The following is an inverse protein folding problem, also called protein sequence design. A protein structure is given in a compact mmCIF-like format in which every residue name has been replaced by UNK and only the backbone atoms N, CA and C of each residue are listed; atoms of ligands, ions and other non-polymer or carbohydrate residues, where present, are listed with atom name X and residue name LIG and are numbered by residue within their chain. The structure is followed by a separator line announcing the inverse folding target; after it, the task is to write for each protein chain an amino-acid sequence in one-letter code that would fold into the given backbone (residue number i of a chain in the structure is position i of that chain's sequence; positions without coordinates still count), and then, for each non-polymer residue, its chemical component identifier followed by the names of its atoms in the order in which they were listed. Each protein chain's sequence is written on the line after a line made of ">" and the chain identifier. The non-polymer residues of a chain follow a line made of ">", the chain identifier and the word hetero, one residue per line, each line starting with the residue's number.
data_IF_407923109758
#
_entry.id   IF_407923109758
#
_cell.length_a   1.000
_cell.length_b   1.000
_cell.length_c   1.000
_cell.angle_alpha   90.00
_cell.angle_beta   90.00
_cell.angle_gamma   90.00
#
_symmetry.space_group_name_H-M   'P 1'
#
loop_
_entity.id
_entity.type
_entity.pdbx_description
1 polymer ?
#
# COMPACT_ATOMS: atom_id res chain seq x y z
N UNK A 1 15.44 -10.12 -3.04
CA UNK A 1 14.08 -9.68 -3.08
C UNK A 1 13.49 -9.74 -1.44
N UNK A 2 13.80 -11.25 -1.00
CA UNK A 2 13.03 -11.43 0.39
C UNK A 2 13.37 -10.43 1.44
N UNK A 3 14.70 -9.74 1.67
CA UNK A 3 14.95 -8.90 2.83
C UNK A 3 14.54 -7.36 2.30
N UNK A 4 14.23 -7.14 1.40
CA UNK A 4 13.81 -5.73 1.30
C UNK A 4 12.35 -6.16 1.58
N UNK A 5 11.69 -7.18 0.96
CA UNK A 5 9.96 -7.10 1.04
C UNK A 5 9.83 -7.06 2.73
N UNK A 6 10.37 -7.77 3.40
CA UNK A 6 10.51 -7.61 5.06
C UNK A 6 10.42 -6.33 5.51
N UNK A 7 11.75 -5.66 5.12
CA UNK A 7 12.01 -4.30 5.60
C UNK A 7 10.44 -3.42 5.33
N UNK A 8 10.33 -3.85 4.19
CA UNK A 8 9.16 -2.47 3.44
C UNK A 8 7.73 -2.79 3.68
N UNK A 9 7.39 -4.10 4.44
CA UNK A 9 6.16 -4.38 5.54
C UNK A 9 6.78 -4.04 6.89
N UNK A 10 7.77 -4.13 7.62
CA UNK A 10 8.10 -3.79 8.65
C UNK A 10 8.13 -2.13 8.57
N UNK A 11 8.79 -1.08 8.04
CA UNK A 11 8.15 -0.02 7.83
C UNK A 11 6.98 0.41 7.73
N UNK A 12 6.39 0.14 6.81
CA UNK A 12 4.86 -0.24 6.50
C UNK A 12 4.15 0.03 8.45
N UNK A 13 4.27 -1.53 8.60
CA UNK A 13 3.87 -1.70 9.72
C UNK A 13 4.28 -0.48 10.98
N UNK A 14 5.55 -0.16 11.01
CA UNK A 14 5.81 1.48 12.04
C UNK A 14 5.37 2.40 11.81
N UNK A 15 4.94 2.96 10.24
CA UNK A 15 4.36 4.43 10.07
C UNK A 15 2.99 3.56 10.28
N UNK A 16 2.01 2.86 10.49
CA UNK A 16 0.65 2.69 10.26
C UNK A 16 0.60 2.32 12.07
N UNK A 17 1.65 1.64 12.99
CA UNK A 17 1.30 2.06 14.49
C UNK A 17 1.64 3.31 14.57
N UNK A 18 2.80 4.47 14.59
CA UNK A 18 2.42 5.82 14.51
C UNK A 18 1.14 6.45 14.35
N UNK A 19 1.13 6.51 13.06
CA UNK A 19 -0.54 7.02 12.67
C UNK A 19 -1.59 6.24 13.67
N UNK A 20 -1.62 5.29 13.71
CA UNK A 20 -2.82 4.60 14.75
C UNK A 20 -2.89 5.27 16.15
N UNK A 21 -1.31 5.61 16.32
CA UNK A 21 -1.35 5.75 18.15
C UNK A 21 -1.80 7.28 18.02
N UNK A 22 -1.26 7.82 17.29
CA UNK A 22 -1.58 9.40 17.15
C UNK A 22 -3.20 9.52 16.98
N UNK A 23 -3.92 8.94 16.27
CA UNK A 23 -5.08 9.08 16.04
C UNK A 23 -5.58 8.77 17.25
N UNK A 24 -5.24 7.28 18.18
CA UNK A 24 -6.21 6.66 19.06
C UNK A 24 -5.76 7.39 20.43
N UNK A 25 -4.39 8.01 20.61
CA UNK A 25 -4.29 8.31 21.79
C UNK A 25 -4.13 9.65 22.07
N UNK A 26 -3.99 10.46 20.71
CA UNK A 26 -3.83 12.01 20.55
C UNK A 26 -4.87 12.66 20.22
N UNK A 27 -6.31 11.98 20.47
CA UNK A 27 -7.28 12.84 19.31
C UNK A 27 -7.39 13.76 18.41
N UNK A 28 -6.11 13.56 17.51
CA UNK A 28 -6.15 14.15 16.19
C UNK A 28 -6.42 13.52 15.16
N UNK A 29 -7.12 14.08 14.23
CA UNK A 29 -7.99 13.73 13.13
C UNK A 29 -7.12 13.21 12.12
N UNK A 30 -7.37 11.74 11.61
CA UNK A 30 -6.75 10.37 11.31
C UNK A 30 -6.28 10.89 9.88
N UNK A 31 -6.66 11.94 9.48
CA UNK A 31 -6.05 12.44 7.72
C UNK A 31 -5.26 13.48 8.23
N UNK A 32 -5.06 13.88 9.25
CA UNK A 32 -3.67 15.28 9.71
C UNK A 32 -2.73 13.88 10.03
N UNK A 33 -2.63 13.29 11.03
CA UNK A 33 -1.37 12.20 11.33
C UNK A 33 -1.28 11.60 9.71
N UNK A 34 -2.14 10.94 8.64
CA UNK A 34 -1.27 10.37 7.62
C UNK A 34 -1.26 11.33 6.74
N UNK A 35 -1.18 12.84 6.29
CA UNK A 35 -0.73 13.69 6.10
C UNK A 35 0.76 14.10 6.38
N UNK A 36 0.94 14.34 7.81
CA UNK A 36 2.09 14.66 8.55
C UNK A 36 3.10 13.82 8.30
N UNK A 37 2.57 12.28 8.11
CA UNK A 37 3.26 10.60 8.09
C UNK A 37 4.03 10.82 6.71
N UNK A 38 2.92 11.22 5.85
CA UNK A 38 3.30 11.42 4.32
C UNK A 38 4.28 12.19 4.32
N UNK A 39 4.18 13.22 4.17
CA UNK A 39 5.49 14.49 4.60
C UNK A 39 6.70 13.96 4.85
N UNK A 40 6.68 13.53 6.52
CA UNK A 40 7.56 13.17 7.31
C UNK A 40 8.46 11.78 6.39
N UNK A 41 8.00 11.11 5.86
CA UNK A 41 8.18 9.91 4.96
C UNK A 41 8.69 9.99 3.44
N UNK A 42 7.84 11.01 2.75
CA UNK A 42 8.58 11.51 1.69
C UNK A 42 9.88 12.63 1.91
N UNK A 43 10.49 12.93 3.02
CA UNK A 43 11.36 14.28 3.32
C UNK A 43 12.95 13.30 3.53
N UNK A 44 12.32 12.31 4.36
CA UNK A 44 13.37 11.02 5.37
C UNK A 44 13.89 10.50 3.49
N UNK A 45 13.02 10.13 2.36
CA UNK A 45 13.30 9.22 1.05
C UNK A 45 13.72 10.52 0.32
N UNK A 46 13.50 11.46 0.78
CA UNK A 46 14.17 12.79 -0.41
C UNK A 46 16.15 12.54 -0.12
N UNK A 47 15.73 13.28 1.50
CA UNK A 47 17.44 12.70 2.05
C UNK A 47 18.28 11.54 2.05
N UNK A 48 17.47 10.46 1.83
CA UNK A 48 18.34 9.54 1.61
C UNK A 48 18.77 8.98 0.23
N UNK A 49 17.69 9.77 -0.73
CA UNK A 49 18.11 9.26 -2.40
C UNK A 49 18.97 10.57 -2.95
N UNK A 50 19.30 11.23 -2.22
CA UNK A 50 19.92 12.94 -2.57
C UNK A 50 18.84 13.48 -3.65
N UNK A 51 17.39 13.61 -3.93
CA UNK A 51 16.38 13.87 -4.79
C UNK A 51 16.67 13.24 -5.97
N UNK A 52 17.48 11.84 -6.14
CA UNK A 52 17.62 10.89 -6.96
C UNK A 52 16.84 9.93 -7.12
N UNK A 53 15.84 9.56 -8.24
CA UNK A 53 16.03 7.90 -8.57
C UNK A 53 16.50 7.12 -8.49
N UNK A 54 16.86 6.29 -7.45
CA UNK A 54 16.92 4.92 -7.10
C UNK A 54 16.98 3.71 -8.91
N UNK A 55 18.24 3.98 -9.16
CA UNK A 55 18.05 2.72 -10.27
C UNK A 55 18.98 1.15 -9.92
N UNK A 56 19.17 0.28 -10.69
CA UNK A 56 19.70 -0.87 -10.71
C UNK A 56 19.20 -1.42 -9.54
N UNK A 57 17.64 -1.92 -9.39
CA UNK A 57 17.06 -2.71 -8.85
C UNK A 57 17.09 -4.60 -9.28
N UNK A 58 16.90 -4.93 -8.09
CA UNK A 58 16.62 -6.49 -8.56
C UNK A 58 16.27 -6.62 -9.96
N UNK A 59 16.43 -7.77 -10.53
CA UNK A 59 15.70 -7.98 -11.98
C UNK A 59 14.69 -8.26 -11.74
N UNK A 60 14.04 -9.78 -10.35
CA UNK A 60 12.74 -9.97 -10.27
C UNK A 60 11.97 -8.76 -10.01
N UNK A 61 12.70 -7.68 -8.89
CA UNK A 61 11.36 -6.70 -8.71
C UNK A 61 11.46 -5.62 -10.00
N UNK A 62 12.15 -5.53 -10.79
CA UNK A 62 12.17 -4.59 -12.42
C UNK A 62 11.12 -5.79 -13.28
N UNK A 63 10.94 -7.02 -12.96
CA UNK A 63 9.92 -7.77 -13.28
C UNK A 63 8.36 -7.60 -13.17
N UNK A 64 8.54 -7.84 -12.25
CA UNK A 64 7.03 -7.36 -11.31
C UNK A 64 6.80 -6.60 -11.66
N UNK A 65 7.37 -5.23 -11.61
CA UNK A 65 7.21 -3.80 -11.98
C UNK A 65 7.00 -3.15 -13.74
N UNK A 66 7.45 -3.93 -14.23
CA UNK A 66 7.60 -3.54 -15.63
C UNK A 66 8.08 -4.52 -16.55
N UNK A 67 8.23 -6.04 -16.18
CA UNK A 67 8.11 -6.76 -17.11
C UNK A 67 6.84 -7.15 -17.50
N UNK A 68 7.18 -8.11 -18.95
CA UNK A 68 5.80 -8.15 -19.84
C UNK A 68 5.81 -9.85 -20.02
N UNK A 69 4.87 -10.64 -19.93
CA UNK A 69 4.45 -11.73 -20.07
C UNK A 69 3.54 -11.65 -21.52
N UNK A 70 4.12 -12.62 -22.35
CA UNK A 70 3.15 -12.57 -23.46
C UNK A 70 2.55 -11.19 -24.06
N UNK A 71 3.48 -10.40 -23.85
CA UNK A 71 3.42 -8.93 -24.44
C UNK A 71 2.61 -8.12 -23.61
N UNK A 72 2.19 -8.71 -22.57
CA UNK A 72 1.01 -8.01 -21.48
C UNK A 72 2.32 -7.61 -20.42
N UNK A 73 2.14 -6.30 -19.81
CA UNK A 73 2.73 -5.82 -18.56
C UNK A 73 2.59 -6.88 -17.35
N UNK A 74 3.55 -7.23 -16.57
CA UNK A 74 3.14 -8.38 -15.13
C UNK A 74 2.31 -7.29 -14.67
N UNK A 75 2.02 -5.94 -14.34
CA UNK A 75 1.22 -5.37 -13.60
C UNK A 75 -0.22 -5.36 -13.79
N UNK A 76 -0.90 -5.70 -14.97
CA UNK A 76 -2.33 -6.16 -15.50
C UNK A 76 -2.94 -7.52 -14.89
N UNK A 77 -1.66 -8.25 -14.85
CA UNK A 77 -1.38 -9.92 -14.69
C UNK A 77 -2.12 -9.72 -13.04
N UNK A 78 -1.44 -8.99 -12.16
CA UNK A 78 -1.68 -8.15 -10.68
C UNK A 78 -3.11 -7.42 -10.56
N UNK A 79 -3.05 -6.59 -11.45
CA UNK A 79 -4.46 -6.20 -11.46
C UNK A 79 -5.89 -6.80 -11.80
N UNK A 80 -6.21 -7.82 -12.63
CA UNK A 80 -6.79 -8.62 -12.99
C UNK A 80 -6.97 -10.01 -11.80
N UNK A 81 -5.78 -10.11 -11.58
CA UNK A 81 -5.79 -10.99 -9.90
C UNK A 81 -6.65 -10.31 -8.66
N UNK A 82 -6.13 -9.46 -8.53
CA UNK A 82 -6.53 -8.73 -7.48
C UNK A 82 -8.07 -8.25 -7.87
N UNK A 83 -8.48 -7.67 -8.81
CA UNK A 83 -9.83 -7.66 -9.14
C UNK A 83 -10.59 -8.53 -9.18
N UNK A 84 -10.15 -10.30 -9.42
CA UNK A 84 -11.07 -11.04 -9.13
C UNK A 84 -11.25 -11.70 -7.62
N UNK A 85 -9.87 -11.70 -7.08
CA UNK A 85 -10.21 -11.81 -5.44
C UNK A 85 -11.38 -10.73 -4.89
N UNK A 86 -10.67 -9.78 -4.86
CA UNK A 86 -11.80 -8.43 -4.57
C UNK A 86 -12.96 -9.07 -4.89
N UNK A 87 -13.79 -8.78 -6.39
CA UNK A 87 -14.61 -9.49 -6.86
C UNK A 87 -15.83 -10.66 -5.70
N UNK A 88 -15.15 -11.66 -5.88
CA UNK A 88 -15.11 -12.69 -4.99
C UNK A 88 -15.79 -12.57 -3.70
N UNK A 89 -14.89 -11.54 -2.78
CA UNK A 89 -14.32 -11.29 -1.75
C UNK A 89 -15.87 -10.70 -1.53
N UNK A 90 -16.41 -9.45 -2.22
CA UNK A 90 -17.38 -8.38 -2.27
C UNK A 90 -18.43 -9.48 -2.44
N UNK A 91 -18.51 -10.06 -3.33
CA UNK A 91 -20.52 -10.56 -3.77
C UNK A 91 -20.58 -11.29 -3.12
N UNK A 92 -19.40 -12.76 -2.91
CA UNK A 92 -19.77 -14.32 -2.28
C UNK A 92 -19.11 -14.54 -0.64
N UNK A 93 -18.80 -13.49 -0.14
CA UNK A 93 -18.24 -13.83 1.36
C UNK A 93 -19.20 -13.06 2.28
N UNK A 94 -19.23 -13.63 3.17
CA UNK A 94 -20.29 -12.27 4.64
C UNK A 94 -19.69 -11.24 4.30
N UNK A 95 -17.90 -11.21 4.10
CA UNK A 95 -17.74 -9.65 4.66
C UNK A 95 -17.92 -8.99 3.84
N UNK A 96 -17.85 -9.30 2.54
CA UNK A 96 -18.20 -8.29 1.22
C UNK A 96 -20.00 -7.72 1.68
N UNK A 97 -20.92 -8.36 2.85
CA UNK A 97 -22.39 -8.17 2.83
C UNK A 97 -22.14 -6.84 3.93
N UNK A 98 -20.92 -7.09 4.92
CA UNK A 98 -20.83 -6.25 6.36
C UNK A 98 -20.37 -5.07 5.70
N UNK A 99 -18.85 -4.80 4.76
CA UNK A 99 -18.67 -3.95 4.10
C UNK A 99 -19.56 -2.87 3.55
N UNK A 100 -20.26 -3.82 2.53
CA UNK A 100 -21.75 -2.89 1.68
C UNK A 100 -22.67 -2.01 2.86
N UNK A 101 -22.85 -2.85 3.86
CA UNK A 101 -23.96 -2.59 4.74
C UNK A 101 -23.63 -1.39 6.05
N UNK A 102 -22.01 -1.26 6.04
CA UNK A 102 -21.30 -0.21 6.32
C UNK A 102 -21.24 1.10 5.82
N UNK A 103 -21.46 0.99 4.40
CA UNK A 103 -21.30 2.10 3.75
C UNK A 103 -22.17 2.97 3.09
N UNK A 104 -23.61 1.76 3.64
CA UNK A 104 -24.84 2.29 3.13
C UNK A 104 -25.45 3.38 4.38
N UNK A 105 -25.43 3.78 5.00
CA UNK A 105 -25.20 4.37 6.60
C UNK A 105 -25.00 6.06 5.84
N UNK A 106 -25.96 6.77 4.97
CA UNK A 106 -26.25 7.66 4.72
C UNK A 106 -25.56 8.93 5.75
N UNK A 107 -24.85 9.52 6.08
CA UNK A 107 -24.38 10.91 7.07
C UNK A 107 -24.86 12.07 6.74
#
# INVERSE_FOLDING_TARGET
>A
LIVAILLGLAAGAVAGFINGSISALGGIPPFIATLGMMTAARGLALIYSDGRPITGLSEAFEFIGGGYILGIPVPIYIMVLVAVISHILLKHTKFGKYVYAIGGNQQ
#
